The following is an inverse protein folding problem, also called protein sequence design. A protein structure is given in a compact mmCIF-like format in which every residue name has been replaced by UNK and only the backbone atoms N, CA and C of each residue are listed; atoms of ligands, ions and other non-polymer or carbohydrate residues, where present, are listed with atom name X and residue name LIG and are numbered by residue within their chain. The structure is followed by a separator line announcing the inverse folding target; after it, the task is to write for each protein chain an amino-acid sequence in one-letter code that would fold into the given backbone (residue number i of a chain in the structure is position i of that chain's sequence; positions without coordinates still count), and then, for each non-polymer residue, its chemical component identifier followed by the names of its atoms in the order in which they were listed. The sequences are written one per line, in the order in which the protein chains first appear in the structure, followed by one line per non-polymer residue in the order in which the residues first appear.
data_IF_481866108433
#
_entry.id   IF_481866108433
#
_cell.length_a   1.000
_cell.length_b   1.000
_cell.length_c   1.000
_cell.angle_alpha   90.00
_cell.angle_beta   90.00
_cell.angle_gamma   90.00
#
_symmetry.space_group_name_H-M   'P 1'
#
loop_
_entity.id
_entity.type
_entity.pdbx_description
1 polymer ?
#
# COMPACT_ATOMS: atom_id res chain seq x y z
N UNK A 1 -8.24 -23.75 -26.68
CA UNK A 1 -7.29 -23.12 -26.97
C UNK A 1 -6.34 -23.95 -26.35
N UNK A 2 -5.57 -24.75 -26.42
CA UNK A 2 -4.62 -25.11 -25.66
C UNK A 2 -3.30 -24.01 -24.66
N UNK A 3 -3.61 -23.71 -23.50
CA UNK A 3 -2.85 -22.61 -22.81
C UNK A 3 -1.15 -23.34 -23.02
N UNK A 4 -0.09 -22.55 -23.48
CA UNK A 4 0.86 -22.64 -23.92
C UNK A 4 1.91 -22.81 -22.19
N UNK A 5 2.56 -23.82 -22.01
CA UNK A 5 3.03 -23.99 -20.94
C UNK A 5 4.38 -24.12 -21.57
N UNK A 6 5.41 -23.42 -20.95
CA UNK A 6 7.00 -23.09 -21.22
C UNK A 6 7.53 -24.10 -20.60
N UNK A 7 8.30 -25.25 -20.80
CA UNK A 7 8.70 -26.25 -20.22
C UNK A 7 10.20 -25.95 -19.12
N UNK A 8 10.68 -25.04 -19.61
CA UNK A 8 12.20 -23.99 -18.89
C UNK A 8 11.57 -23.60 -17.66
N UNK A 9 12.31 -23.56 -16.65
CA UNK A 9 12.05 -22.62 -15.27
C UNK A 9 11.86 -20.99 -15.49
N UNK A 10 12.86 -21.32 -15.95
CA UNK A 10 12.91 -19.31 -16.71
C UNK A 10 12.27 -19.12 -17.48
N UNK A 11 11.90 -19.29 -18.66
CA UNK A 11 10.92 -19.44 -19.48
C UNK A 11 9.11 -19.13 -18.66
N UNK A 12 9.03 -20.01 -17.60
CA UNK A 12 7.79 -20.23 -17.03
C UNK A 12 7.78 -18.64 -16.04
N UNK A 13 8.78 -18.67 -15.37
CA UNK A 13 8.83 -17.35 -14.94
C UNK A 13 8.47 -16.28 -15.32
N UNK A 14 9.15 -15.52 -16.56
CA UNK A 14 9.20 -14.94 -17.69
C UNK A 14 7.40 -14.98 -17.92
N UNK A 15 7.19 -15.85 -18.81
CA UNK A 15 5.79 -16.29 -18.97
C UNK A 15 4.86 -15.93 -18.15
N UNK A 16 5.14 -16.09 -16.74
CA UNK A 16 4.14 -16.02 -15.59
C UNK A 16 4.26 -14.32 -15.14
N UNK A 17 5.20 -13.35 -15.44
CA UNK A 17 5.51 -12.26 -15.28
C UNK A 17 4.75 -11.42 -16.40
N UNK A 18 5.09 -11.91 -17.75
CA UNK A 18 4.24 -11.39 -18.80
C UNK A 18 3.42 -10.98 -19.04
N UNK A 19 2.38 -12.67 -18.50
CA UNK A 19 0.74 -12.63 -18.45
C UNK A 19 0.17 -11.91 -16.79
N UNK A 20 0.98 -11.87 -16.15
CA UNK A 20 0.34 -11.51 -14.92
C UNK A 20 0.70 -9.28 -14.90
N UNK A 21 1.48 -9.08 -15.41
CA UNK A 21 1.87 -7.83 -16.05
C UNK A 21 0.51 -7.14 -17.13
N UNK A 22 0.48 -7.72 -17.96
CA UNK A 22 -0.70 -7.64 -19.35
C UNK A 22 -2.30 -7.78 -18.41
N UNK A 23 -2.33 -8.67 -17.41
CA UNK A 23 -3.48 -8.60 -16.85
C UNK A 23 -3.59 -7.33 -15.87
N UNK A 24 -2.55 -6.76 -14.56
CA UNK A 24 -2.65 -5.90 -13.87
C UNK A 24 -2.35 -4.40 -15.39
N UNK A 25 -1.92 -4.64 -16.21
CA UNK A 25 -2.06 -3.34 -17.02
C UNK A 25 -4.13 -2.97 -17.50
N UNK A 26 -4.49 -4.49 -17.84
CA UNK A 26 -5.82 -3.86 -18.32
C UNK A 26 -6.85 -4.00 -17.23
N UNK A 27 -6.58 -4.23 -15.92
CA UNK A 27 -7.15 -4.02 -14.96
C UNK A 27 -8.23 -2.33 -14.92
N UNK A 28 -9.52 -2.22 -14.65
CA UNK A 28 -10.32 -1.17 -14.43
C UNK A 28 -9.71 -0.90 -12.77
N UNK A 29 -9.43 0.28 -12.83
CA UNK A 29 -8.80 0.81 -11.42
C UNK A 29 -9.82 1.36 -10.87
N UNK A 30 -10.60 2.16 -12.08
CA UNK A 30 -11.73 3.41 -11.49
C UNK A 30 -13.10 2.63 -10.16
N UNK A 31 -13.18 0.97 -10.46
CA UNK A 31 -14.57 0.35 -9.49
C UNK A 31 -13.61 -0.05 -8.07
N UNK A 32 -12.45 0.14 -7.63
CA UNK A 32 -11.99 -0.47 -6.75
C UNK A 32 -12.29 0.05 -5.36
N UNK A 33 -13.05 1.20 -4.82
CA UNK A 33 -13.52 1.64 -3.90
C UNK A 33 -14.92 1.26 -4.02
N UNK A 34 -15.57 1.09 -5.24
CA UNK A 34 -17.16 0.76 -5.92
C UNK A 34 -17.82 -0.66 -5.01
N UNK A 35 -18.96 0.05 -5.08
CA UNK A 35 -19.97 -1.55 -4.56
C UNK A 35 -20.47 -1.31 -5.89
N UNK A 36 -20.66 -3.17 -6.45
CA UNK A 36 -21.18 -3.56 -7.44
C UNK A 36 -22.87 -4.43 -6.90
N UNK A 37 -23.10 -4.10 -6.05
CA UNK A 37 -24.56 -4.68 -5.37
C UNK A 37 -24.80 -3.35 -4.35
N UNK A 38 -26.09 -3.24 -3.89
CA UNK A 38 -26.25 -2.60 -2.64
C UNK A 38 -26.85 -3.22 -1.70
N UNK A 39 -26.32 -2.38 -0.67
CA UNK A 39 -25.82 -3.25 0.73
C UNK A 39 -27.55 -2.86 1.50
N UNK A 40 -27.47 -3.70 2.31
CA UNK A 40 -28.38 -3.64 3.56
C UNK A 40 -28.59 -2.53 4.13
N UNK A 41 -29.83 -2.19 4.12
CA UNK A 41 -30.20 -0.59 5.51
C UNK A 41 -29.16 -0.32 6.37
N UNK A 42 -29.13 -1.35 7.31
CA UNK A 42 -28.19 -1.28 8.27
C UNK A 42 -26.19 -1.05 7.87
N UNK A 43 -26.03 -1.15 6.85
CA UNK A 43 -24.60 -0.75 6.19
C UNK A 43 -24.86 -0.10 5.51
N UNK A 44 -25.42 1.11 4.75
CA UNK A 44 -25.62 1.90 3.94
C UNK A 44 -24.82 3.15 4.55
N UNK A 45 -25.72 3.61 6.04
CA UNK A 45 -25.27 3.95 6.52
C UNK A 45 -23.86 3.96 7.17
N UNK A 46 -22.73 3.33 7.21
CA UNK A 46 -21.16 3.32 7.45
C UNK A 46 -20.29 3.01 6.27
N UNK A 47 -21.19 2.82 4.83
CA UNK A 47 -20.30 2.71 3.80
C UNK A 47 -19.76 4.09 3.63
N UNK A 48 -18.05 4.42 3.36
CA UNK A 48 -17.60 5.29 2.85
C UNK A 48 -17.16 5.05 1.57
N UNK A 49 -18.00 5.47 0.45
CA UNK A 49 -17.43 5.48 -1.21
C UNK A 49 -16.23 6.42 -0.99
N UNK A 50 -15.13 5.65 -1.53
CA UNK A 50 -13.98 6.48 -1.91
C UNK A 50 -13.41 6.82 -3.35
N UNK A 51 -14.78 6.00 -4.11
CA UNK A 51 -14.83 6.62 -5.66
C UNK A 51 -13.93 5.26 -6.28
N UNK A 52 -13.16 6.67 -6.94
CA UNK A 52 -11.86 6.36 -8.01
C UNK A 52 -10.80 6.41 -7.06
N UNK A 53 -9.61 5.31 -7.45
CA UNK A 53 -8.04 6.04 -7.34
C UNK A 53 -8.20 7.30 -7.11
N UNK A 54 -7.69 8.02 -6.23
CA UNK A 54 -7.09 8.79 -6.43
C UNK A 54 -5.62 9.53 -7.09
N UNK A 55 -5.25 11.10 -7.22
CA UNK A 55 -4.12 11.15 -7.80
C UNK A 55 -2.68 10.24 -7.24
N UNK A 56 -2.88 10.27 -5.86
CA UNK A 56 -1.61 9.84 -4.65
C UNK A 56 -1.65 8.51 -4.98
N UNK A 57 -2.34 7.55 -5.02
CA UNK A 57 -3.21 6.36 -5.45
C UNK A 57 -2.30 5.55 -7.03
N UNK A 58 -2.54 6.58 -7.78
CA UNK A 58 -2.22 6.16 -9.80
C UNK A 58 -1.04 6.80 -9.24
N UNK A 59 -0.58 7.37 -8.39
CA UNK A 59 1.22 7.99 -8.39
C UNK A 59 2.09 7.25 -7.78
N UNK A 60 1.27 5.83 -6.97
CA UNK A 60 2.26 4.98 -5.93
C UNK A 60 1.64 4.24 -7.05
N UNK A 61 0.58 3.37 -7.82
CA UNK A 61 0.46 2.21 -8.92
C UNK A 61 1.68 2.57 -10.12
N UNK A 62 1.96 3.68 -10.77
CA UNK A 62 3.01 4.40 -11.39
C UNK A 62 4.00 4.01 -11.18
N UNK A 63 4.53 4.40 -9.67
CA UNK A 63 5.79 4.00 -9.42
C UNK A 63 6.14 2.42 -9.15
N UNK A 64 5.17 2.03 -8.79
CA UNK A 64 5.15 0.33 -8.16
C UNK A 64 5.62 -0.03 -9.66
N UNK A 65 4.87 -0.25 -10.63
CA UNK A 65 5.16 -0.50 -12.16
C UNK A 65 6.55 -0.34 -12.69
N UNK A 66 7.05 1.02 -11.98
CA UNK A 66 8.58 1.57 -12.77
C UNK A 66 9.44 0.61 -11.62
N UNK A 67 9.34 0.37 -10.25
CA UNK A 67 10.12 -0.35 -9.65
C UNK A 67 10.07 -1.99 -9.97
N UNK A 68 8.97 -2.60 -10.58
CA UNK A 68 8.79 -4.00 -10.47
C UNK A 68 9.19 -4.50 -11.63
N UNK A 69 9.43 -3.37 -12.97
CA UNK A 69 10.37 -3.92 -13.80
C UNK A 69 11.90 -3.33 -14.11
N UNK A 70 12.42 -2.55 -12.60
CA UNK A 70 13.75 -2.40 -12.45
C UNK A 70 14.59 -3.85 -12.31
N UNK A 71 15.06 -4.41 -13.26
CA UNK A 71 15.90 -5.34 -12.79
C UNK A 71 17.27 -5.25 -12.45
N UNK A 72 17.92 -4.24 -12.54
CA UNK A 72 18.93 -3.96 -11.60
C UNK A 72 18.77 -3.46 -10.30
N UNK A 73 17.47 -2.93 -10.04
CA UNK A 73 16.97 -2.67 -8.25
C UNK A 73 16.74 -4.22 -7.60
N UNK A 74 16.07 -5.07 -8.65
CA UNK A 74 15.76 -6.87 -8.07
C UNK A 74 17.48 -7.05 -7.59
N UNK A 75 18.54 -7.13 -8.91
CA UNK A 75 20.23 -7.78 -8.62
C UNK A 75 20.71 -6.83 -7.32
N UNK A 76 20.22 -5.86 -7.09
CA UNK A 76 21.15 -4.91 -5.93
C UNK A 76 20.35 -5.35 -4.43
N UNK A 77 19.03 -6.04 -4.52
CA UNK A 77 18.08 -6.21 -3.71
C UNK A 77 18.76 -7.41 -3.51
N UNK A 78 18.84 -8.68 -4.09
CA UNK A 78 19.46 -9.59 -3.88
C UNK A 78 20.44 -9.68 -2.98
N UNK A 79 21.19 -8.86 -4.14
CA UNK A 79 22.86 -9.14 -3.57
C UNK A 79 22.85 -8.12 -1.98
N UNK A 80 22.06 -7.22 -1.73
CA UNK A 80 21.91 -6.70 -0.22
C UNK A 80 21.62 -7.69 0.49
N UNK A 81 20.48 -8.34 0.08
CA UNK A 81 19.78 -9.69 1.24
C UNK A 81 20.79 -10.61 1.78
N UNK A 82 21.76 -11.00 0.33
CA UNK A 82 22.44 -12.00 0.96
C UNK A 82 23.52 -11.62 1.62
N UNK A 83 23.84 -10.42 2.15
CA UNK A 83 25.14 -9.82 2.98
C UNK A 83 24.08 -9.35 4.33
N UNK A 84 23.20 -8.82 4.44
CA UNK A 84 22.57 -8.60 5.26
C UNK A 84 21.57 -9.54 6.34
N UNK A 85 21.87 -10.40 5.91
CA UNK A 85 20.74 -11.84 6.45
C UNK A 85 21.53 -12.25 7.60
N UNK A 86 23.04 -12.02 7.53
CA UNK A 86 24.01 -12.67 8.20
C UNK A 86 24.06 -11.65 9.55
N UNK A 87 22.97 -10.58 10.04
CA UNK A 87 23.33 -9.46 10.83
C UNK A 87 21.47 -9.11 11.44
N UNK A 88 20.38 -9.48 10.73
CA UNK A 88 18.73 -9.01 10.99
C UNK A 88 18.31 -10.01 10.04
N UNK A 89 16.52 -9.69 10.30
CA UNK A 89 15.94 -10.58 9.61
C UNK A 89 15.48 -9.79 8.40
N UNK A 90 14.89 -11.10 7.47
CA UNK A 90 13.72 -10.56 6.60
C UNK A 90 13.04 -9.51 6.38
N UNK A 91 12.22 -9.60 7.76
CA UNK A 91 11.37 -8.21 7.17
C UNK A 91 12.16 -7.29 7.26
N UNK A 92 12.86 -6.75 8.43
CA UNK A 92 14.27 -5.68 8.63
C UNK A 92 14.95 -5.49 7.55
N UNK A 93 15.09 -6.21 6.75
CA UNK A 93 16.20 -6.57 5.69
C UNK A 93 15.34 -5.21 4.47
N UNK A 94 13.70 -6.13 4.28
CA UNK A 94 12.87 -5.74 3.22
C UNK A 94 12.46 -4.12 3.72
N UNK A 95 12.48 -4.08 5.13
CA UNK A 95 12.23 -2.28 5.76
C UNK A 95 13.57 -1.84 5.35
N UNK A 96 14.76 -1.98 5.90
CA UNK A 96 15.79 -1.25 4.88
C UNK A 96 15.47 -0.64 4.01
N UNK A 97 15.43 -1.78 3.14
CA UNK A 97 15.90 -1.80 1.38
C UNK A 97 14.54 -1.00 0.81
N UNK A 98 13.81 -0.84 1.64
CA UNK A 98 12.10 -0.28 1.25
C UNK A 98 11.87 -1.48 0.16
N UNK A 99 12.01 -2.72 0.25
CA UNK A 99 11.46 -3.38 -0.98
C UNK A 99 10.45 -4.09 -0.49
N UNK A 100 9.10 -3.82 -1.47
CA UNK A 100 7.40 -4.14 -1.43
C UNK A 100 7.13 -3.11 -0.66
N UNK A 101 7.31 -2.16 -0.55
CA UNK A 101 6.74 -0.85 0.06
C UNK A 101 5.23 -1.10 -0.08
N UNK A 102 4.29 -1.28 1.51
CA UNK A 102 2.79 -1.14 1.18
C UNK A 102 1.85 0.14 1.09
N UNK A 103 0.98 0.37 0.53
CA UNK A 103 0.22 1.35 0.20
C UNK A 103 -0.63 1.02 0.22
N UNK A 104 -1.91 1.22 1.34
CA UNK A 104 -3.52 1.03 1.87
C UNK A 104 -3.91 2.10 1.21
N UNK A 105 -4.13 3.32 1.37
CA UNK A 105 -4.91 4.50 1.18
C UNK A 105 -4.26 5.33 1.01
N UNK A 106 -4.72 6.90 0.64
CA UNK A 106 -3.94 8.11 0.34
C UNK A 106 -3.99 9.07 1.81
N UNK A 107 -3.14 9.91 2.00
CA UNK A 107 -3.72 10.64 3.73
C UNK A 107 -5.49 11.44 3.57
N UNK A 108 -5.35 11.50 1.97
CA UNK A 108 -7.01 11.90 1.67
C UNK A 108 -7.83 10.84 1.81
N UNK A 109 -7.61 10.13 1.70
CA UNK A 109 -8.69 8.77 1.95
C UNK A 109 -9.04 8.19 3.23
N UNK A 110 -7.43 8.55 4.32
CA UNK A 110 -7.81 7.75 5.64
C UNK A 110 -8.37 9.36 6.38
N UNK A 111 -7.72 10.49 5.93
CA UNK A 111 -9.05 11.59 6.45
C UNK A 111 -10.12 10.91 6.29
N UNK A 112 -10.82 11.06 5.20
CA UNK A 112 -12.35 10.66 5.09
C UNK A 112 -12.62 9.82 5.46
N UNK A 113 -11.94 8.19 6.21
CA UNK A 113 -12.14 7.36 6.57
C UNK A 113 -12.36 8.09 8.29
N UNK A 114 -11.71 8.65 8.74
CA UNK A 114 -11.32 8.82 10.10
C UNK A 114 -12.82 10.10 10.43
N UNK A 115 -12.95 11.05 9.76
CA UNK A 115 -13.90 11.56 9.58
C UNK A 115 -15.55 10.77 10.08
N UNK A 116 -15.87 9.96 8.73
CA UNK A 116 -16.66 9.40 8.73
C UNK A 116 -16.98 8.00 10.07
N UNK A 117 -15.80 7.45 10.45
CA UNK A 117 -15.69 7.09 11.96
C UNK A 117 -15.69 7.54 13.07
N UNK A 118 -16.29 9.00 13.36
CA UNK A 118 -16.41 9.87 14.47
C UNK A 118 -15.18 10.38 14.78
N UNK A 119 -13.82 10.66 14.32
CA UNK A 119 -12.90 10.87 14.60
C UNK A 119 -12.78 12.55 14.48
N UNK A 120 -13.30 13.38 15.60
CA UNK A 120 -12.93 15.06 15.68
C UNK A 120 -12.30 15.08 16.53
N UNK A 121 -11.13 16.22 15.92
CA UNK A 121 -10.18 16.22 17.09
C UNK A 121 -10.44 17.77 17.45
N UNK A 122 -11.04 18.45 17.47
CA UNK A 122 -11.60 19.96 17.97
C UNK A 122 -12.02 20.14 19.26
N UNK A 123 -11.73 18.80 20.11
CA UNK A 123 -12.15 18.14 21.70
C UNK A 123 -10.81 17.76 21.95
N UNK A 124 -10.23 17.25 21.55
CA UNK A 124 -8.81 16.47 22.10
C UNK A 124 -7.56 16.93 22.93
N UNK A 125 -7.69 17.55 24.09
CA UNK A 125 -6.64 18.21 25.18
C UNK A 125 -5.52 17.16 25.34
N UNK A 126 -5.86 15.82 25.06
CA UNK A 126 -4.32 15.00 25.07
C UNK A 126 -3.84 14.48 23.87
N UNK A 127 -2.39 13.96 23.51
CA UNK A 127 -1.92 13.71 22.74
C UNK A 127 -2.08 12.14 22.26
N UNK A 128 -2.21 12.25 20.46
CA UNK A 128 -2.93 10.88 20.45
C UNK A 128 -1.65 9.77 19.78
N UNK A 129 -1.72 8.95 20.52
CA UNK A 129 -0.65 8.21 20.43
C UNK A 129 -0.98 7.10 19.29
N UNK A 130 0.02 6.68 18.24
CA UNK A 130 -0.08 5.85 17.22
C UNK A 130 0.67 4.26 17.30
N UNK A 131 0.12 3.25 17.29
CA UNK A 131 1.05 2.17 16.95
C UNK A 131 0.67 1.33 15.95
N UNK A 132 1.69 1.09 15.18
CA UNK A 132 1.34 0.33 13.71
C UNK A 132 2.21 -0.89 14.44
N UNK A 133 1.36 -1.94 14.15
CA UNK A 133 2.30 -3.56 14.56
C UNK A 133 2.54 -4.44 13.62
N UNK A 134 3.81 -4.38 13.21
CA UNK A 134 4.55 -4.73 11.90
C UNK A 134 4.19 -3.74 10.98
N UNK A 135 4.87 -2.56 11.04
CA UNK A 135 5.20 -1.66 10.07
C UNK A 135 5.33 -1.42 8.82
N UNK A 136 6.77 -2.85 8.81
CA UNK A 136 7.25 -3.13 7.95
C UNK A 136 8.07 -1.91 7.68
N UNK A 137 7.79 -0.93 6.36
CA UNK A 137 9.25 0.04 5.79
C UNK A 137 8.21 1.81 6.25
N UNK A 138 7.39 1.42 7.09
CA UNK A 138 6.95 2.42 7.97
C UNK A 138 5.85 3.61 7.33
N UNK A 139 5.95 3.32 5.77
CA UNK A 139 5.05 4.08 4.81
C UNK A 139 3.46 4.04 5.25
N UNK A 140 2.83 3.08 5.43
CA UNK A 140 1.78 2.94 5.66
C UNK A 140 1.09 3.76 7.27
N UNK A 141 1.86 3.90 7.99
CA UNK A 141 1.97 4.31 9.35
C UNK A 141 2.54 5.70 9.62
N UNK A 142 3.17 6.58 8.19
CA UNK A 142 3.56 7.37 8.36
C UNK A 142 2.35 8.36 7.91
N UNK A 143 1.40 7.80 6.60
CA UNK A 143 0.47 8.42 6.23
C UNK A 143 -0.81 8.45 6.98
N UNK A 144 -1.03 7.22 8.07
CA UNK A 144 -1.85 7.62 9.21
C UNK A 144 -1.56 8.41 9.93
N UNK A 145 -0.54 8.45 10.51
CA UNK A 145 0.16 9.58 11.27
C UNK A 145 -0.24 11.18 10.61
N UNK A 146 0.50 11.12 9.23
CA UNK A 146 0.00 12.41 8.86
C UNK A 146 -1.73 12.60 8.67
N UNK A 147 -2.33 12.00 8.36
CA UNK A 147 -3.70 12.07 8.17
C UNK A 147 -4.93 12.00 9.92
N UNK A 148 -4.43 11.51 11.07
CA UNK A 148 -4.24 12.68 12.05
C UNK A 148 -3.47 13.83 12.30
N UNK A 149 -2.44 13.86 12.08
CA UNK A 149 -1.89 14.88 11.95
C UNK A 149 -2.67 16.05 11.57
N UNK A 150 -3.18 16.19 10.38
CA UNK A 150 -3.94 17.21 9.77
C UNK A 150 -5.20 17.44 10.60
N UNK A 151 -6.33 16.45 10.65
CA UNK A 151 -7.50 16.14 11.05
C UNK A 151 -7.16 16.92 12.94
N UNK A 152 -6.05 16.38 13.54
CA UNK A 152 -5.63 17.21 14.64
C UNK A 152 -5.24 18.54 15.02
N UNK A 153 -4.91 19.01 13.89
CA UNK A 153 -3.99 20.52 13.76
C UNK A 153 -3.20 20.48 15.14
N UNK A 154 -2.29 19.18 15.65
CA UNK A 154 -1.08 19.42 16.94
C UNK A 154 -0.63 18.14 16.48
N UNK A 155 -0.63 17.25 15.86
CA UNK A 155 0.48 15.47 15.94
C UNK A 155 1.62 15.53 15.74
N UNK A 156 2.33 15.63 16.39
CA UNK A 156 4.00 15.50 16.64
C UNK A 156 3.96 13.92 16.37
N UNK A 157 4.59 13.64 15.02
CA UNK A 157 5.60 12.31 15.21
C UNK A 157 6.52 12.21 16.09
N UNK A 158 6.27 11.06 16.81
CA UNK A 158 7.48 10.69 18.13
C UNK A 158 8.25 9.15 17.28
N UNK A 159 9.52 9.26 16.50
CA UNK A 159 10.05 8.35 15.99
C UNK A 159 10.90 7.47 17.46
N UNK A 160 10.33 6.38 17.80
CA UNK A 160 11.36 5.70 18.56
C UNK A 160 12.47 4.91 17.76
#
# INVERSE_FOLDING_TARGET
MALYRPRGTLARVIYAKFHNDNFLENIDTQQWYSLNCELPPRFQSKFVDLKQPDPTTVRWLERTKMLSSNIWLHLWHALARSVLQFFMTQTDINGLLKRGSMFILSEEQFCRLLEAGGFQTRSLTEPITLLDIGAGDGEVSLRVANSVNELSGNAVLQDY
#
